data_IF_196231538883
#
_entry.id   IF_196231538883
#
_cell.length_a   1.000
_cell.length_b   1.000
_cell.length_c   1.000
_cell.angle_alpha   90.00
_cell.angle_beta   90.00
_cell.angle_gamma   90.00
#
_symmetry.space_group_name_H-M   'P 1'
#
loop_
_entity.id
_entity.type
_entity.pdbx_description
1 polymer ?
#
# COMPACT_ATOMS: atom_id res chain seq x y z
N UNK A 1 8.17 -12.05 -7.61
CA UNK A 1 8.83 -11.00 -8.58
C UNK A 1 11.04 -11.32 -8.30
N UNK A 2 11.16 -11.86 -6.76
CA UNK A 2 12.81 -11.98 -6.98
C UNK A 2 13.09 -13.43 -6.86
N UNK A 3 12.10 -14.71 -6.97
CA UNK A 3 12.33 -16.24 -6.83
C UNK A 3 12.68 -16.13 -8.22
N UNK A 4 14.28 -16.66 -8.36
CA UNK A 4 14.95 -16.89 -9.66
C UNK A 4 14.38 -18.33 -10.37
N UNK A 5 13.67 -19.00 -10.13
CA UNK A 5 13.30 -20.45 -10.16
C UNK A 5 11.84 -20.02 -11.19
N UNK A 6 11.39 -19.04 -10.96
CA UNK A 6 9.86 -18.46 -11.67
C UNK A 6 10.08 -18.33 -13.09
N UNK A 7 9.29 -18.73 -13.67
CA UNK A 7 9.65 -18.01 -15.23
C UNK A 7 8.76 -16.59 -15.22
N UNK A 8 8.84 -16.01 -15.95
CA UNK A 8 8.69 -14.55 -16.32
C UNK A 8 6.89 -14.66 -16.71
N UNK A 9 6.24 -15.50 -16.98
CA UNK A 9 4.89 -15.73 -17.08
C UNK A 9 4.54 -16.12 -16.05
N UNK A 10 4.96 -17.09 -15.17
CA UNK A 10 4.72 -17.04 -13.60
C UNK A 10 4.57 -16.11 -12.61
N UNK A 11 5.68 -14.82 -12.82
CA UNK A 11 5.35 -13.63 -12.58
C UNK A 11 4.61 -12.83 -12.93
N UNK A 12 4.21 -12.36 -14.20
CA UNK A 12 3.19 -11.72 -14.79
C UNK A 12 1.62 -12.19 -14.27
N UNK A 13 1.74 -13.47 -14.43
CA UNK A 13 0.57 -13.88 -14.06
C UNK A 13 0.50 -13.59 -12.44
N UNK A 14 0.79 -13.42 -11.69
CA UNK A 14 1.22 -13.79 -10.08
C UNK A 14 0.92 -12.06 -10.16
N UNK A 15 1.78 -11.17 -10.67
CA UNK A 15 1.25 -9.67 -10.38
C UNK A 15 0.05 -9.38 -11.64
N UNK A 16 -0.30 -9.84 -12.16
CA UNK A 16 -2.03 -9.47 -12.59
C UNK A 16 -2.81 -9.98 -11.41
N UNK A 17 -2.74 -11.25 -10.63
CA UNK A 17 -3.55 -11.60 -9.69
C UNK A 17 -3.30 -10.45 -8.81
N UNK A 18 -2.10 -10.14 -8.07
CA UNK A 18 -2.07 -9.04 -7.53
C UNK A 18 -3.04 -7.83 -7.32
N UNK A 19 -2.81 -7.26 -8.47
CA UNK A 19 -3.56 -5.84 -9.12
C UNK A 19 -4.90 -6.12 -8.89
N UNK A 20 -5.62 -7.41 -9.61
CA UNK A 20 -6.85 -7.46 -9.08
C UNK A 20 -7.36 -7.43 -8.32
N UNK A 21 -6.90 -8.11 -7.07
CA UNK A 21 -7.18 -8.13 -5.92
C UNK A 21 -7.11 -6.96 -5.21
N UNK A 22 -6.03 -6.39 -5.45
CA UNK A 22 -5.94 -4.68 -4.85
C UNK A 22 -7.13 -3.96 -5.21
N UNK A 23 -7.82 -4.06 -6.79
CA UNK A 23 -8.51 -2.96 -7.12
C UNK A 23 -9.93 -3.15 -7.09
N UNK A 24 -9.78 -4.94 -6.30
CA UNK A 24 -11.32 -5.44 -5.64
C UNK A 24 -11.36 -4.95 -4.30
N UNK A 25 -10.22 -5.04 -3.24
CA UNK A 25 -9.94 -4.34 -1.92
C UNK A 25 -10.10 -2.61 -1.59
N UNK A 26 -9.82 -1.90 -3.26
CA UNK A 26 -10.06 -0.71 -3.28
C UNK A 26 -11.41 -0.34 -3.11
N UNK A 27 -12.11 -0.92 -4.33
CA UNK A 27 -13.67 -0.99 -4.33
C UNK A 27 -14.30 -1.05 -3.01
N UNK A 28 -14.04 -2.45 -2.05
CA UNK A 28 -14.55 -2.16 -1.12
C UNK A 28 -14.62 -1.55 -0.02
N UNK A 29 -13.06 -1.43 -0.23
CA UNK A 29 -12.92 0.11 1.07
C UNK A 29 -13.78 1.21 0.50
N UNK A 30 -13.73 1.79 -0.69
CA UNK A 30 -14.74 2.79 -1.00
C UNK A 30 -16.48 2.68 -0.95
N UNK A 31 -16.58 1.62 -1.05
CA UNK A 31 -18.28 0.81 -0.95
C UNK A 31 -18.32 0.64 0.84
N UNK A 32 -17.48 0.94 1.44
CA UNK A 32 -17.80 1.02 3.15
C UNK A 32 -17.78 -0.51 3.76
N UNK A 33 -17.27 -1.60 2.55
CA UNK A 33 -16.67 -3.30 3.24
C UNK A 33 -15.54 -3.28 3.87
N UNK A 34 -14.56 -2.49 3.90
CA UNK A 34 -13.15 -2.16 4.54
C UNK A 34 -13.36 -2.59 6.50
N UNK A 35 -12.61 -3.30 6.66
CA UNK A 35 -13.14 -3.79 7.95
C UNK A 35 -12.14 -2.60 9.42
N UNK A 36 -11.33 -2.05 8.80
CA UNK A 36 -10.48 -1.03 9.19
C UNK A 36 -11.54 -0.41 10.57
N UNK A 37 -12.13 0.65 10.05
CA UNK A 37 -12.91 1.18 10.40
C UNK A 37 -13.81 0.49 11.23
N UNK A 38 -14.53 -0.62 10.98
CA UNK A 38 -15.54 -1.52 11.86
C UNK A 38 -14.83 -1.74 13.02
N UNK A 39 -13.61 -2.29 12.62
CA UNK A 39 -13.09 -2.58 14.29
C UNK A 39 -12.63 -1.57 15.17
N UNK A 40 -12.41 -0.30 14.46
CA UNK A 40 -12.19 0.81 15.28
C UNK A 40 -13.51 1.30 16.01
N UNK A 41 -14.11 1.09 15.27
CA UNK A 41 -15.46 1.23 16.05
C UNK A 41 -16.19 0.48 17.53
N UNK A 42 -16.11 -0.69 17.00
CA UNK A 42 -16.01 -2.15 17.88
C UNK A 42 -15.48 -1.59 19.52
N UNK A 43 -14.10 -1.24 18.92
CA UNK A 43 -13.44 -0.67 20.22
C UNK A 43 -13.57 0.00 20.89
N UNK A 44 -14.17 1.40 19.97
CA UNK A 44 -14.35 2.64 21.10
C UNK A 44 -15.96 2.66 21.48
N UNK A 45 -16.72 1.68 20.78
CA UNK A 45 -17.78 1.64 21.58
C UNK A 45 -17.77 0.85 22.82
N UNK A 46 -17.05 0.12 22.92
CA UNK A 46 -16.56 -1.14 24.13
C UNK A 46 -16.17 -0.32 25.26
N UNK A 47 -15.36 1.14 24.66
CA UNK A 47 -14.36 2.34 25.32
C UNK A 47 -15.62 2.55 25.96
N UNK A 48 -16.12 3.54 25.18
CA UNK A 48 -17.69 4.62 26.01
C UNK A 48 -18.62 4.06 26.76
N UNK A 49 -18.65 2.98 26.57
CA UNK A 49 -19.92 1.80 27.48
C UNK A 49 -19.44 1.86 28.35
N UNK A 50 -17.90 1.75 28.87
CA UNK A 50 -17.20 1.40 29.91
C UNK A 50 -17.21 -0.11 30.30
N UNK A 51 -17.45 -0.92 28.79
CA UNK A 51 -17.37 -2.35 28.69
C UNK A 51 -15.95 -2.67 28.57
N UNK A 52 -15.70 -4.19 29.03
CA UNK A 52 -14.40 -4.44 28.80
C UNK A 52 -13.92 -4.96 26.92
N UNK A 53 -12.94 -4.14 26.79
CA UNK A 53 -12.18 -3.82 25.23
C UNK A 53 -12.13 -5.88 25.05
N UNK A 54 -12.54 -6.40 23.88
CA UNK A 54 -12.64 -7.40 23.45
C UNK A 54 -10.73 -8.06 23.53
N UNK A 55 -10.25 -9.28 23.80
CA UNK A 55 -8.97 -9.61 23.40
C UNK A 55 -8.57 -9.80 22.66
N UNK A 56 -9.07 -9.68 21.39
CA UNK A 56 -8.38 -9.73 19.93
C UNK A 56 -7.90 -8.40 19.61
N UNK A 57 -7.85 -7.33 20.40
CA UNK A 57 -7.19 -6.25 20.43
C UNK A 57 -5.73 -5.99 20.95
N UNK A 58 -5.93 -6.83 21.66
CA UNK A 58 -4.68 -7.07 22.48
C UNK A 58 -3.42 -8.39 21.74
N UNK A 59 -4.23 -9.31 21.36
CA UNK A 59 -3.46 -10.03 20.33
C UNK A 59 -2.10 -9.36 19.40
N UNK A 60 -0.89 -10.36 19.60
CA UNK A 60 0.16 -9.67 18.56
C UNK A 60 -0.23 -9.65 17.32
N UNK A 61 -0.86 -10.55 16.78
CA UNK A 61 -1.63 -10.45 15.58
C UNK A 61 -2.64 -9.18 15.18
N UNK A 62 -3.03 -8.82 15.67
CA UNK A 62 -3.99 -7.37 15.71
C UNK A 62 -2.52 -5.84 16.05
N UNK A 63 -1.98 -6.13 16.47
CA UNK A 63 -0.41 -5.51 16.91
C UNK A 63 -0.41 -5.15 15.51
N UNK A 64 0.43 -6.14 15.09
CA UNK A 64 1.37 -6.01 13.48
C UNK A 64 0.12 -5.74 12.38
N UNK A 65 -0.83 -6.20 12.26
CA UNK A 65 -1.98 -5.55 11.67
C UNK A 65 -2.22 -3.97 11.84
N UNK A 66 -2.55 -3.50 12.74
CA UNK A 66 -2.56 -2.04 13.14
C UNK A 66 -1.68 -1.20 12.88
N UNK A 67 -0.16 -1.53 13.31
CA UNK A 67 0.93 -0.83 12.58
C UNK A 67 1.73 -0.84 11.17
N UNK A 68 1.06 0.40 11.01
CA UNK A 68 1.37 0.88 9.21
C UNK A 68 2.58 1.36 9.42
N UNK A 69 3.13 0.66 8.76
CA UNK A 69 5.37 0.92 8.25
C UNK A 69 5.09 0.97 6.71
N UNK A 70 3.77 1.35 5.51
CA UNK A 70 3.66 2.02 4.61
C UNK A 70 2.31 2.86 4.88
N UNK A 71 2.48 3.94 5.13
CA UNK A 71 1.24 5.05 5.00
C UNK A 71 1.00 5.19 3.63
N UNK A 72 0.25 5.43 2.67
CA UNK A 72 0.07 5.80 0.94
C UNK A 72 -1.13 6.25 0.48
N UNK A 73 -0.86 7.76 -0.06
CA UNK A 73 -2.02 8.35 -0.34
C UNK A 73 -1.72 8.66 -1.86
N UNK A 74 -2.90 8.38 -3.29
CA UNK A 74 -2.96 8.86 -4.87
C UNK A 74 -3.41 10.43 -4.11
N UNK A 75 -2.77 11.24 -4.99
CA UNK A 75 -3.09 12.46 -4.98
C UNK A 75 -3.28 13.51 -6.35
N UNK A 76 -3.98 12.55 -6.74
CA UNK A 76 -4.19 12.95 -8.34
C UNK A 76 -5.10 13.49 -8.34
N UNK A 77 -5.04 15.30 -8.84
CA UNK A 77 -5.65 16.27 -9.43
C UNK A 77 -5.04 17.28 -10.35
N UNK A 78 -5.52 17.38 -11.50
CA UNK A 78 -5.07 18.81 -12.23
C UNK A 78 -4.85 19.85 -11.28
N UNK A 79 -4.68 19.79 -9.88
CA UNK A 79 -4.38 21.55 -9.21
C UNK A 79 -3.78 21.10 -8.33
N UNK A 80 -3.00 20.03 -8.32
CA UNK A 80 -1.57 19.72 -7.86
C UNK A 80 -0.73 19.10 -8.40
N UNK A 81 0.63 19.94 -7.79
CA UNK A 81 1.52 19.55 -8.68
C UNK A 81 2.18 18.24 -8.08
N UNK A 82 1.91 17.90 -7.07
CA UNK A 82 2.33 16.75 -5.97
C UNK A 82 2.10 17.11 -4.43
N UNK A 83 2.27 16.38 -3.31
CA UNK A 83 2.08 16.66 -2.12
C UNK A 83 2.46 14.87 -1.18
N UNK A 84 3.14 15.17 -0.17
CA UNK A 84 3.29 14.49 0.97
C UNK A 84 2.76 14.59 1.95
N UNK A 85 2.81 14.10 2.83
CA UNK A 85 2.69 14.09 4.65
C UNK A 85 3.66 13.19 5.82
N UNK A 86 3.36 13.47 6.75
CA UNK A 86 4.51 12.55 7.58
C UNK A 86 4.31 11.45 7.65
N UNK A 87 5.56 10.46 8.31
CA UNK A 87 4.76 9.30 8.69
C UNK A 87 4.03 9.44 10.10
N UNK A 88 3.42 7.88 10.08
CA UNK A 88 2.24 8.22 11.27
C UNK A 88 3.00 7.25 12.60
N UNK A 89 4.24 7.19 12.82
CA UNK A 89 4.96 6.49 13.69
C UNK A 89 6.54 6.40 13.38
N UNK A 90 7.32 5.91 14.13
CA UNK A 90 9.04 6.38 13.76
C UNK A 90 9.16 5.05 12.70
N UNK A 91 8.77 4.27 12.40
CA UNK A 91 8.55 3.15 11.85
C UNK A 91 8.25 2.98 10.32
N UNK A 92 7.97 4.34 10.03
CA UNK A 92 6.91 4.15 8.85
C UNK A 92 7.67 5.40 7.93
N UNK A 93 6.98 4.83 6.34
CA UNK A 93 7.30 5.29 5.22
C UNK A 93 6.02 6.12 4.86
N UNK A 94 5.92 7.63 5.03
CA UNK A 94 4.90 8.33 4.04
C UNK A 94 5.27 8.68 2.94
N UNK A 95 3.64 7.75 1.99
CA UNK A 95 4.38 7.93 0.74
C UNK A 95 3.41 8.85 -0.21
N UNK A 96 3.08 9.99 -0.53
CA UNK A 96 2.33 10.45 -1.45
C UNK A 96 2.41 9.96 -2.72
N UNK A 97 1.40 10.03 -3.50
CA UNK A 97 1.73 10.13 -5.44
C UNK A 97 1.11 10.17 -6.21
N UNK A 98 1.29 10.76 -7.14
CA UNK A 98 0.56 11.11 -8.42
C UNK A 98 0.49 10.41 -9.41
N UNK A 99 -0.65 9.64 -10.05
CA UNK A 99 -0.14 9.03 -11.54
C UNK A 99 -0.94 9.97 -12.11
N UNK A 100 0.02 9.82 -13.56
CA UNK A 100 -0.16 10.77 -15.05
C UNK A 100 -0.30 10.11 -16.19
N UNK A 101 -0.76 10.81 -17.12
CA UNK A 101 -0.99 10.15 -18.24
C UNK A 101 0.54 9.25 -18.95
N UNK A 102 1.64 10.36 -18.86
CA UNK A 102 2.92 9.69 -19.03
C UNK A 102 3.72 9.61 -18.02
N UNK A 103 3.36 9.73 -17.05
CA UNK A 103 4.75 9.94 -16.02
C UNK A 103 3.87 9.72 -14.50
N UNK A 104 4.72 9.03 -13.11
CA UNK A 104 4.16 9.33 -12.21
C UNK A 104 4.76 9.87 -11.33
N UNK A 105 4.74 10.89 -10.18
CA UNK A 105 5.61 11.31 -9.20
C UNK A 105 5.47 10.59 -7.67
N UNK A 106 6.40 10.42 -6.62
CA UNK A 106 6.51 10.18 -5.99
C UNK A 106 7.28 10.80 -4.60
N UNK A 107 6.04 11.57 -3.64
CA UNK A 107 6.76 12.16 -2.54
C UNK A 107 7.02 11.02 -1.12
N UNK A 108 8.19 10.50 -0.90
CA UNK A 108 8.85 10.02 0.29
C UNK A 108 8.81 10.99 1.63
N UNK A 109 8.65 10.19 2.72
CA UNK A 109 8.65 10.84 3.51
C UNK A 109 9.18 9.74 5.29
N UNK A 110 10.42 10.00 5.88
CA UNK A 110 10.13 9.01 7.05
C UNK A 110 11.31 9.75 8.11
N UNK A 111 10.74 9.38 9.14
CA UNK A 111 12.37 9.15 10.40
C UNK A 111 13.22 8.61 10.17
N UNK A 112 13.31 7.71 9.26
CA UNK A 112 14.35 6.29 8.99
C UNK A 112 15.25 6.73 8.29
N UNK A 113 17.09 6.22 8.10
CA UNK A 113 17.85 6.81 7.27
C UNK A 113 17.95 6.06 6.34
N UNK A 114 16.84 4.35 6.23
CA UNK A 114 17.27 3.95 4.88
C UNK A 114 15.83 4.23 4.11
N UNK A 115 15.39 5.54 4.10
CA UNK A 115 14.40 6.69 2.96
C UNK A 115 14.79 6.25 1.85
N UNK A 116 16.32 6.51 1.73
CA UNK A 116 17.43 6.67 0.43
C UNK A 116 16.89 5.31 -0.53
N UNK A 117 17.35 4.21 0.25
CA UNK A 117 16.86 2.98 -0.35
C UNK A 117 15.78 2.51 -0.71
N UNK A 118 14.95 2.75 0.33
CA UNK A 118 13.59 2.42 -0.38
C UNK A 118 13.09 3.43 -1.65
N UNK A 119 13.45 4.52 -1.83
CA UNK A 119 13.28 5.59 -2.87
C UNK A 119 13.98 4.99 -4.46
N UNK A 120 15.29 4.14 -4.02
CA UNK A 120 15.98 3.62 -5.17
C UNK A 120 15.22 2.29 -5.81
N UNK A 121 14.83 1.27 -4.26
CA UNK A 121 13.73 0.04 -4.63
C UNK A 121 12.55 0.28 -5.19
N UNK A 122 12.02 1.60 -5.20
CA UNK A 122 10.57 1.99 -5.61
C UNK A 122 11.53 1.98 -6.98
N UNK A 123 11.64 2.94 -7.65
CA UNK A 123 12.22 2.90 -8.84
C UNK A 123 12.35 2.05 -9.45
N UNK A 124 13.67 1.14 -9.19
CA UNK A 124 13.67 -0.34 -9.68
C UNK A 124 12.67 -1.12 -9.78
N UNK A 125 12.11 -1.33 -8.87
CA UNK A 125 10.11 -2.17 -8.56
C UNK A 125 9.71 -1.89 -9.97
N UNK A 126 9.29 -0.38 -9.94
CA UNK A 126 8.61 0.07 -11.74
C UNK A 126 8.81 -0.59 -12.84
N UNK A 127 10.15 -0.47 -13.12
CA UNK A 127 11.18 -0.37 -14.22
C UNK A 127 11.14 -1.47 -14.31
N UNK A 128 11.05 -2.96 -12.89
CA UNK A 128 11.04 -4.25 -13.62
C UNK A 128 9.63 -4.63 -13.68
N UNK A 129 8.22 -4.25 -13.26
CA UNK A 129 7.08 -4.48 -13.76
C UNK A 129 6.85 -4.31 -14.90
N UNK A 130 7.72 -3.17 -15.52
CA UNK A 130 7.51 -1.95 -16.91
C UNK A 130 8.07 -3.30 -18.19
N UNK A 131 8.94 -3.79 -17.57
CA UNK A 131 9.83 -5.07 -18.26
C UNK A 131 9.21 -5.80 -18.51
N UNK A 132 8.35 -6.69 -17.42
CA UNK A 132 8.11 -8.23 -17.26
C UNK A 132 6.60 -7.62 -18.13
N UNK A 133 5.97 -6.66 -18.02
CA UNK A 133 4.76 -6.54 -18.63
C UNK A 133 5.08 -6.16 -20.05
N UNK A 134 6.65 -5.97 -20.68
CA UNK A 134 6.77 -5.90 -21.62
C UNK A 134 6.76 -7.16 -22.84
N UNK A 135 7.30 -7.37 -21.52
CA UNK A 135 8.07 -8.95 -22.55
C UNK A 135 6.86 -9.91 -22.21
N UNK A 136 6.15 -10.17 -21.52
CA UNK A 136 4.92 -10.90 -21.44
C UNK A 136 3.70 -10.61 -22.40
N UNK A 137 3.80 -9.24 -22.60
CA UNK A 137 2.19 -9.19 -23.68
C UNK A 137 2.34 -9.92 -24.93
N UNK A 138 1.14 -10.28 -25.55
CA UNK A 138 1.65 -10.83 -26.69
C UNK A 138 1.35 -9.65 -27.77
N UNK A 139 2.62 -10.06 -28.45
CA UNK A 139 2.65 -8.86 -30.19
C UNK A 139 1.52 -9.18 -30.99
N UNK A 140 0.82 -8.31 -31.03
CA UNK A 140 0.09 -8.16 -32.00
C UNK A 140 0.12 -8.20 -33.67
#
# INVERSE_FOLDING_TARGET
MTNASASDSDKANALRAAVTKHSELTKNGVMGQGFDRHLFALRAMAELQGIAVPEFYTLPAHQTMSKIILSTSTLSSPALEGGSFGPVNEDCYGIGYGIEQESSAFQLSSYRDDLPQLKELLVESIVDLERLLADTTPKK
#
